data_IF_967432493691
#
_entry.id   IF_967432493691
#
_cell.length_a   1.000
_cell.length_b   1.000
_cell.length_c   1.000
_cell.angle_alpha   90.00
_cell.angle_beta   90.00
_cell.angle_gamma   90.00
#
_symmetry.space_group_name_H-M   'P 1'
#
loop_
_entity.id
_entity.type
_entity.pdbx_description
1 polymer ?
2 non-polymer ?
3 non-polymer ?
4 non-polymer ?
5 non-polymer ?
6 non-polymer ?
7 water ?
#
# COMPACT_ATOMS: atom_id res chain seq x y z
N UNK A 4 26.67 17.15 9.38
CA UNK A 4 25.62 17.19 10.41
C UNK A 4 24.53 16.16 10.12
N UNK A 5 24.21 16.02 8.84
CA UNK A 5 23.06 15.24 8.41
C UNK A 5 23.51 13.85 7.95
N UNK A 6 22.56 12.92 7.95
CA UNK A 6 22.88 11.55 7.59
C UNK A 6 23.12 11.41 6.10
N UNK A 7 22.37 12.14 5.26
CA UNK A 7 22.59 12.10 3.82
C UNK A 7 23.75 13.02 3.46
N UNK A 8 24.66 12.54 2.62
CA UNK A 8 25.74 13.43 2.16
C UNK A 8 25.28 14.41 1.10
N UNK A 9 24.16 14.13 0.42
CA UNK A 9 23.55 15.09 -0.50
C UNK A 9 22.09 14.70 -0.67
N UNK A 10 21.25 15.69 -1.00
CA UNK A 10 19.81 15.47 -1.06
C UNK A 10 19.42 15.03 -2.47
N UNK A 11 19.88 13.84 -2.83
CA UNK A 11 19.65 13.26 -4.14
C UNK A 11 19.41 11.77 -3.98
N UNK A 12 18.92 11.14 -5.05
CA UNK A 12 18.78 9.69 -5.02
C UNK A 12 20.13 9.01 -4.76
N UNK A 13 21.20 9.56 -5.33
CA UNK A 13 22.53 9.01 -5.09
C UNK A 13 22.90 9.11 -3.62
N UNK A 14 22.58 10.22 -2.98
CA UNK A 14 22.84 10.34 -1.56
C UNK A 14 22.08 9.32 -0.73
N UNK A 15 20.83 9.05 -1.12
CA UNK A 15 20.02 8.04 -0.42
C UNK A 15 20.61 6.66 -0.62
N UNK A 16 21.05 6.33 -1.85
CA UNK A 16 21.64 5.02 -2.10
C UNK A 16 22.92 4.83 -1.29
N UNK A 17 23.78 5.85 -1.25
CA UNK A 17 24.99 5.75 -0.43
C UNK A 17 24.64 5.55 1.04
N UNK A 18 23.63 6.27 1.53
CA UNK A 18 23.19 6.06 2.90
C UNK A 18 22.66 4.64 3.11
N UNK A 19 21.87 4.13 2.17
CA UNK A 19 21.30 2.79 2.34
C UNK A 19 22.39 1.74 2.43
N UNK A 20 23.49 1.93 1.71
CA UNK A 20 24.53 0.92 1.75
C UNK A 20 25.55 1.16 2.85
N UNK A 21 25.41 2.25 3.61
CA UNK A 21 26.23 2.52 4.78
C UNK A 21 25.73 1.70 5.96
N UNK A 22 26.61 1.53 6.96
CA UNK A 22 26.21 0.77 8.14
C UNK A 22 25.17 1.51 8.97
N UNK A 23 24.94 2.80 8.70
CA UNK A 23 23.95 3.55 9.46
C UNK A 23 22.52 3.18 9.12
N UNK A 24 22.27 2.60 7.95
CA UNK A 24 20.91 2.35 7.48
C UNK A 24 20.65 0.85 7.53
N UNK A 25 19.89 0.41 8.54
CA UNK A 25 19.58 -1.00 8.70
C UNK A 25 18.10 -1.30 8.60
N UNK A 26 17.22 -0.34 8.84
CA UNK A 26 15.78 -0.57 8.94
C UNK A 26 15.01 0.44 8.11
N UNK A 27 14.32 -0.07 7.08
CA UNK A 27 13.59 0.76 6.14
C UNK A 27 12.09 0.55 6.34
N UNK A 28 11.33 1.63 6.44
CA UNK A 28 9.88 1.55 6.42
C UNK A 28 9.40 2.11 5.09
N UNK A 29 8.57 1.35 4.39
CA UNK A 29 7.90 1.84 3.18
C UNK A 29 6.49 2.29 3.50
N UNK A 30 6.11 3.43 2.95
CA UNK A 30 4.73 3.91 3.00
C UNK A 30 4.26 4.03 1.56
N UNK A 31 3.24 3.25 1.19
CA UNK A 31 2.87 3.18 -0.22
C UNK A 31 1.39 3.43 -0.41
N UNK A 32 1.05 3.94 -1.59
CA UNK A 32 -0.30 4.24 -2.00
C UNK A 32 -0.59 3.83 -3.44
N UNK A 33 -1.66 4.40 -4.02
CA UNK A 33 -2.21 3.87 -5.25
C UNK A 33 -1.23 4.01 -6.41
N UNK A 34 -0.29 4.95 -6.29
CA UNK A 34 0.67 5.17 -7.35
C UNK A 34 1.58 3.99 -7.63
N UNK A 35 1.74 3.06 -6.68
CA UNK A 35 2.58 1.91 -6.94
C UNK A 35 1.83 0.80 -7.66
N UNK A 36 0.52 0.95 -7.88
CA UNK A 36 -0.26 -0.10 -8.51
C UNK A 36 -0.90 0.30 -9.82
N UNK A 37 -0.81 1.57 -10.22
CA UNK A 37 -1.43 2.00 -11.47
C UNK A 37 -0.80 1.32 -12.68
N UNK A 38 0.51 1.05 -12.65
CA UNK A 38 1.12 0.38 -13.79
C UNK A 38 0.76 -1.09 -13.86
N UNK A 39 0.13 -1.63 -12.82
CA UNK A 39 -0.41 -2.98 -12.80
C UNK A 39 -1.83 -3.05 -13.35
N UNK A 40 -2.38 -1.90 -13.74
CA UNK A 40 -3.73 -1.86 -14.22
C UNK A 40 -4.77 -1.66 -13.16
N UNK A 41 -4.36 -1.32 -11.94
CA UNK A 41 -5.28 -1.04 -10.84
C UNK A 41 -5.45 0.47 -10.76
N UNK A 42 -6.59 1.03 -11.13
CA UNK A 42 -6.75 2.49 -11.07
C UNK A 42 -6.80 2.99 -9.64
N UNK A 43 -6.41 4.26 -9.48
CA UNK A 43 -6.54 4.95 -8.20
C UNK A 43 -7.99 5.39 -8.03
N UNK A 44 -8.68 4.78 -7.07
CA UNK A 44 -10.10 5.08 -6.86
C UNK A 44 -10.34 6.13 -5.79
N UNK A 45 -9.39 6.38 -4.88
CA UNK A 45 -9.47 7.58 -4.06
C UNK A 45 -9.34 8.84 -4.89
N UNK A 46 -8.98 8.70 -6.16
CA UNK A 46 -9.00 9.83 -7.08
C UNK A 46 -10.42 10.02 -7.62
N UNK A 47 -11.05 11.17 -7.40
CA UNK A 47 -12.40 11.38 -7.97
C UNK A 47 -12.41 11.38 -9.48
N UNK A 48 -11.26 11.44 -10.14
CA UNK A 48 -11.18 11.54 -11.59
C UNK A 48 -11.40 10.21 -12.30
N UNK A 49 -11.52 9.09 -11.59
CA UNK A 49 -11.67 7.79 -12.24
C UNK A 49 -13.13 7.35 -12.28
N UNK A 50 -13.65 6.88 -11.15
CA UNK A 50 -15.02 6.37 -11.10
C UNK A 50 -15.85 6.89 -9.94
N UNK A 57 -28.35 4.35 -9.70
CA UNK A 57 -29.11 3.14 -9.97
C UNK A 57 -29.39 2.33 -8.72
N UNK A 58 -28.50 2.39 -7.75
CA UNK A 58 -28.70 1.62 -6.54
C UNK A 58 -29.56 2.35 -5.52
N UNK A 59 -29.91 3.61 -5.76
CA UNK A 59 -30.87 4.36 -4.97
C UNK A 59 -30.36 4.58 -3.54
N UNK A 60 -29.09 4.98 -3.44
CA UNK A 60 -28.45 5.16 -2.15
C UNK A 60 -28.92 6.45 -1.48
N UNK A 61 -29.13 6.44 -0.16
CA UNK A 61 -29.49 7.69 0.52
C UNK A 61 -28.38 8.72 0.48
N UNK A 62 -27.13 8.30 0.38
CA UNK A 62 -25.95 9.13 0.24
C UNK A 62 -24.94 8.23 -0.43
N UNK A 63 -24.27 8.68 -1.50
CA UNK A 63 -23.41 7.77 -2.28
C UNK A 63 -22.40 6.97 -1.46
N UNK A 64 -21.79 7.58 -0.44
CA UNK A 64 -20.84 6.85 0.40
C UNK A 64 -21.47 5.65 1.11
N UNK A 65 -22.79 5.50 1.03
CA UNK A 65 -23.44 4.31 1.57
C UNK A 65 -22.93 3.04 0.91
N UNK A 66 -22.44 3.13 -0.33
CA UNK A 66 -21.90 1.93 -0.95
C UNK A 66 -20.64 1.44 -0.24
N UNK A 67 -20.01 2.30 0.55
CA UNK A 67 -18.84 1.92 1.33
C UNK A 67 -19.06 2.11 2.83
N UNK A 68 -20.30 2.37 3.23
CA UNK A 68 -20.63 2.52 4.64
C UNK A 68 -21.13 1.18 5.18
N UNK A 69 -20.63 0.81 6.36
CA UNK A 69 -20.83 -0.54 6.86
C UNK A 69 -22.30 -0.80 7.14
N UNK A 70 -23.04 0.20 7.63
CA UNK A 70 -24.46 0.00 7.92
C UNK A 70 -25.24 -0.30 6.65
N UNK A 71 -25.06 0.53 5.63
CA UNK A 71 -25.77 0.29 4.37
C UNK A 71 -25.39 -1.05 3.78
N UNK A 72 -24.09 -1.38 3.79
CA UNK A 72 -23.65 -2.68 3.29
C UNK A 72 -24.38 -3.81 4.00
N UNK A 73 -24.47 -3.73 5.33
CA UNK A 73 -25.14 -4.78 6.09
C UNK A 73 -26.63 -4.85 5.76
N UNK A 74 -27.25 -3.72 5.43
CA UNK A 74 -28.66 -3.75 5.05
C UNK A 74 -28.87 -4.06 3.56
N UNK A 75 -28.00 -3.56 2.69
CA UNK A 75 -28.15 -3.68 1.24
C UNK A 75 -26.79 -3.96 0.64
N UNK A 76 -26.34 -5.21 0.69
CA UNK A 76 -24.97 -5.51 0.21
C UNK A 76 -24.86 -5.66 -1.29
N UNK A 77 -25.97 -5.86 -2.01
CA UNK A 77 -25.90 -6.15 -3.44
C UNK A 77 -25.22 -5.05 -4.26
N UNK A 78 -25.47 -3.75 -4.03
CA UNK A 78 -24.70 -2.74 -4.78
C UNK A 78 -23.20 -2.91 -4.66
N UNK A 79 -22.70 -3.14 -3.46
CA UNK A 79 -21.27 -3.30 -3.28
C UNK A 79 -20.72 -4.46 -4.10
N UNK A 80 -21.42 -5.60 -4.12
CA UNK A 80 -20.89 -6.75 -4.83
C UNK A 80 -21.07 -6.63 -6.34
N UNK A 81 -22.08 -5.89 -6.81
CA UNK A 81 -22.18 -5.59 -8.22
C UNK A 81 -21.03 -4.67 -8.67
N UNK A 82 -20.72 -3.67 -7.85
CA UNK A 82 -19.57 -2.81 -8.14
C UNK A 82 -18.27 -3.59 -8.08
N UNK A 83 -18.15 -4.53 -7.15
CA UNK A 83 -16.93 -5.33 -7.06
C UNK A 83 -16.78 -6.22 -8.28
N UNK A 84 -17.89 -6.72 -8.84
CA UNK A 84 -17.78 -7.46 -10.09
C UNK A 84 -17.30 -6.55 -11.22
N UNK A 85 -17.86 -5.34 -11.30
CA UNK A 85 -17.45 -4.41 -12.35
C UNK A 85 -15.97 -4.04 -12.23
N UNK A 86 -15.48 -3.86 -11.01
CA UNK A 86 -14.12 -3.37 -10.79
C UNK A 86 -13.09 -4.48 -10.64
N UNK A 87 -13.48 -5.75 -10.72
CA UNK A 87 -12.55 -6.85 -10.43
C UNK A 87 -11.44 -6.87 -11.47
N UNK A 88 -10.17 -6.91 -11.05
CA UNK A 88 -9.07 -6.84 -12.02
C UNK A 88 -9.02 -8.08 -12.92
N UNK A 89 -8.54 -7.87 -14.15
CA UNK A 89 -8.33 -9.01 -15.03
C UNK A 89 -7.11 -9.82 -14.68
N UNK A 90 -6.20 -9.26 -13.88
CA UNK A 90 -4.98 -9.96 -13.50
C UNK A 90 -4.44 -9.29 -12.23
N UNK A 91 -3.75 -10.09 -11.42
CA UNK A 91 -3.09 -9.59 -10.21
C UNK A 91 -1.59 -9.73 -10.41
N UNK A 92 -0.99 -8.73 -11.03
CA UNK A 92 0.43 -8.80 -11.34
C UNK A 92 1.13 -7.61 -10.69
N UNK A 93 1.89 -7.82 -9.62
CA UNK A 93 2.53 -6.70 -8.95
C UNK A 93 3.56 -6.02 -9.83
N UNK A 94 3.90 -4.80 -9.46
CA UNK A 94 4.79 -3.96 -10.25
C UNK A 94 6.24 -4.10 -9.81
N UNK A 95 7.13 -3.48 -10.59
CA UNK A 95 8.54 -3.38 -10.23
C UNK A 95 8.69 -2.82 -8.81
N UNK A 96 7.85 -1.84 -8.47
CA UNK A 96 7.88 -1.25 -7.13
C UNK A 96 7.58 -2.29 -6.05
N UNK A 97 6.51 -3.08 -6.24
CA UNK A 97 6.22 -4.15 -5.30
C UNK A 97 7.41 -5.10 -5.14
N UNK A 98 8.03 -5.50 -6.26
CA UNK A 98 9.13 -6.44 -6.12
C UNK A 98 10.39 -5.76 -5.57
N UNK A 99 10.51 -4.44 -5.73
CA UNK A 99 11.58 -3.73 -5.04
C UNK A 99 11.43 -3.88 -3.53
N UNK A 100 10.20 -3.82 -3.03
CA UNK A 100 10.01 -4.04 -1.60
C UNK A 100 10.30 -5.48 -1.21
N UNK A 101 9.98 -6.44 -2.09
CA UNK A 101 10.36 -7.82 -1.83
C UNK A 101 11.89 -7.96 -1.76
N UNK A 102 12.61 -7.25 -2.62
CA UNK A 102 14.07 -7.28 -2.57
C UNK A 102 14.60 -6.68 -1.27
N UNK A 103 13.98 -5.57 -0.83
CA UNK A 103 14.31 -5.01 0.47
C UNK A 103 14.19 -6.05 1.56
N UNK A 104 13.09 -6.79 1.53
CA UNK A 104 12.88 -7.89 2.47
C UNK A 104 14.01 -8.92 2.36
N UNK A 105 14.32 -9.34 1.13
CA UNK A 105 15.35 -10.36 0.90
C UNK A 105 16.72 -9.90 1.40
N UNK A 106 17.05 -8.63 1.22
CA UNK A 106 18.32 -8.07 1.66
C UNK A 106 18.33 -7.77 3.16
N UNK A 107 17.27 -8.10 3.89
CA UNK A 107 17.22 -7.87 5.33
C UNK A 107 17.13 -6.42 5.74
N UNK A 108 16.58 -5.55 4.88
CA UNK A 108 16.43 -4.13 5.16
C UNK A 108 15.00 -3.71 5.49
N UNK A 109 14.00 -4.57 5.29
CA UNK A 109 12.60 -4.11 5.39
C UNK A 109 12.09 -4.30 6.81
N UNK A 110 11.81 -3.19 7.48
CA UNK A 110 11.16 -3.28 8.78
C UNK A 110 9.65 -3.45 8.63
N UNK A 111 9.03 -2.65 7.75
CA UNK A 111 7.58 -2.72 7.59
C UNK A 111 7.17 -1.99 6.32
N UNK A 112 6.14 -2.49 5.66
CA UNK A 112 5.47 -1.77 4.59
C UNK A 112 4.08 -1.40 5.06
N UNK A 113 3.81 -0.10 5.16
CA UNK A 113 2.48 0.43 5.45
C UNK A 113 1.84 0.78 4.12
N UNK A 114 0.67 0.20 3.84
CA UNK A 114 0.04 0.40 2.55
C UNK A 114 -1.39 0.92 2.72
N UNK A 115 -1.78 1.84 1.85
CA UNK A 115 -3.15 2.29 1.74
C UNK A 115 -3.95 1.47 0.74
N UNK A 116 -3.31 0.54 0.05
CA UNK A 116 -3.95 -0.17 -1.05
C UNK A 116 -4.65 -1.41 -0.52
N UNK A 117 -5.76 -1.76 -1.17
CA UNK A 117 -6.51 -2.97 -0.83
C UNK A 117 -6.34 -4.05 -1.89
N UNK A 118 -5.43 -3.84 -2.86
CA UNK A 118 -5.41 -4.65 -4.07
C UNK A 118 -4.64 -5.95 -3.93
N UNK A 119 -4.03 -6.22 -2.78
CA UNK A 119 -3.32 -7.44 -2.39
C UNK A 119 -1.97 -7.61 -3.07
N UNK A 120 -1.54 -6.66 -3.91
CA UNK A 120 -0.33 -6.92 -4.68
C UNK A 120 0.92 -7.04 -3.82
N UNK A 121 0.95 -6.40 -2.65
CA UNK A 121 2.08 -6.61 -1.72
C UNK A 121 2.22 -8.08 -1.33
N UNK A 122 1.10 -8.76 -1.06
CA UNK A 122 1.16 -10.16 -0.67
C UNK A 122 1.57 -11.04 -1.84
N UNK A 123 1.05 -10.74 -3.04
CA UNK A 123 1.41 -11.51 -4.22
C UNK A 123 2.89 -11.36 -4.53
N UNK A 124 3.46 -10.17 -4.27
CA UNK A 124 4.89 -9.95 -4.49
C UNK A 124 5.76 -10.59 -3.42
N UNK A 125 5.19 -11.16 -2.37
CA UNK A 125 5.97 -11.89 -1.40
C UNK A 125 6.23 -11.19 -0.09
N UNK A 126 5.53 -10.10 0.22
CA UNK A 126 5.57 -9.59 1.59
C UNK A 126 4.62 -10.41 2.45
N UNK A 127 5.09 -10.82 3.63
CA UNK A 127 4.29 -11.61 4.55
C UNK A 127 3.42 -10.71 5.42
N UNK A 128 2.40 -11.31 6.05
CA UNK A 128 1.55 -10.58 6.98
C UNK A 128 2.37 -9.78 8.00
N UNK A 129 3.44 -10.38 8.53
CA UNK A 129 4.24 -9.70 9.56
C UNK A 129 4.95 -8.46 8.99
N UNK A 130 5.24 -8.47 7.69
CA UNK A 130 5.88 -7.34 7.01
C UNK A 130 4.92 -6.19 6.71
N UNK A 131 3.61 -6.40 6.83
CA UNK A 131 2.61 -5.50 6.25
C UNK A 131 1.72 -4.87 7.31
N UNK A 132 1.42 -3.60 7.13
CA UNK A 132 0.32 -2.94 7.82
C UNK A 132 -0.61 -2.47 6.71
N UNK A 133 -1.72 -3.18 6.52
CA UNK A 133 -2.69 -2.81 5.49
C UNK A 133 -3.65 -1.82 6.14
N UNK A 134 -3.30 -0.55 6.05
CA UNK A 134 -3.97 0.47 6.87
C UNK A 134 -5.44 0.61 6.50
N UNK A 135 -5.81 0.29 5.25
CA UNK A 135 -7.20 0.36 4.81
C UNK A 135 -7.82 -1.01 4.58
N UNK A 136 -7.23 -2.05 5.15
CA UNK A 136 -7.66 -3.40 4.92
C UNK A 136 -7.18 -3.97 3.59
N UNK A 137 -7.78 -5.10 3.22
CA UNK A 137 -7.38 -5.83 2.04
C UNK A 137 -8.54 -6.66 1.54
N UNK A 138 -8.55 -6.90 0.23
CA UNK A 138 -9.44 -7.87 -0.38
C UNK A 138 -8.92 -9.30 -0.25
N UNK A 139 -7.72 -9.48 0.30
CA UNK A 139 -7.06 -10.78 0.28
C UNK A 139 -7.83 -11.81 1.09
N UNK A 140 -8.44 -11.38 2.18
CA UNK A 140 -9.27 -12.24 3.01
C UNK A 140 -10.61 -11.57 3.21
N UNK A 141 -11.63 -12.40 3.49
CA UNK A 141 -12.95 -11.91 3.83
C UNK A 141 -13.41 -12.65 5.08
N UNK A 142 -14.32 -12.03 5.83
CA UNK A 142 -14.83 -12.67 7.04
C UNK A 142 -16.34 -12.59 7.09
N UNK A 143 -16.95 -13.68 7.56
CA UNK A 143 -18.30 -13.63 8.09
C UNK A 143 -18.46 -12.44 9.05
N UNK A 144 -19.54 -11.68 8.86
CA UNK A 144 -19.74 -10.48 9.68
C UNK A 144 -20.33 -10.77 11.06
N UNK A 145 -20.75 -12.00 11.34
CA UNK A 145 -21.32 -12.29 12.66
C UNK A 145 -20.19 -12.41 13.68
N UNK A 146 -20.29 -11.63 14.76
CA UNK A 146 -19.21 -11.58 15.75
C UNK A 146 -18.94 -12.94 16.38
N UNK A 147 -19.96 -13.79 16.51
CA UNK A 147 -19.78 -15.09 17.15
C UNK A 147 -19.23 -16.14 16.19
N UNK A 148 -19.04 -15.82 14.92
CA UNK A 148 -18.57 -16.79 13.93
C UNK A 148 -17.25 -16.35 13.32
N UNK A 149 -17.25 -15.28 12.52
CA UNK A 149 -16.04 -14.69 11.92
C UNK A 149 -15.26 -15.71 11.08
N UNK A 150 -15.97 -16.64 10.44
CA UNK A 150 -15.33 -17.58 9.52
C UNK A 150 -14.58 -16.82 8.42
N UNK A 151 -13.34 -17.21 8.17
CA UNK A 151 -12.49 -16.54 7.17
C UNK A 151 -12.55 -17.29 5.84
N UNK A 152 -12.62 -16.53 4.75
CA UNK A 152 -12.69 -17.04 3.40
C UNK A 152 -11.61 -16.40 2.53
N UNK A 153 -10.97 -17.18 1.68
CA UNK A 153 -9.91 -16.66 0.82
C UNK A 153 -10.49 -15.97 -0.41
N UNK A 154 -9.60 -15.27 -1.12
CA UNK A 154 -10.03 -14.46 -2.26
C UNK A 154 -10.68 -15.28 -3.37
N UNK A 155 -10.24 -16.53 -3.59
CA UNK A 155 -10.85 -17.33 -4.66
C UNK A 155 -12.33 -17.60 -4.40
N UNK A 156 -12.69 -17.92 -3.15
CA UNK A 156 -14.08 -18.13 -2.77
C UNK A 156 -14.92 -16.88 -3.04
N UNK A 157 -14.39 -15.73 -2.63
CA UNK A 157 -15.08 -14.46 -2.81
C UNK A 157 -15.22 -14.13 -4.29
N UNK A 158 -14.19 -14.43 -5.09
CA UNK A 158 -14.24 -14.18 -6.52
C UNK A 158 -15.33 -15.02 -7.18
N UNK A 159 -15.40 -16.31 -6.84
CA UNK A 159 -16.46 -17.15 -7.38
C UNK A 159 -17.83 -16.55 -7.05
N UNK A 160 -18.04 -16.17 -5.78
CA UNK A 160 -19.31 -15.57 -5.40
C UNK A 160 -19.58 -14.30 -6.20
N UNK A 161 -18.56 -13.46 -6.39
CA UNK A 161 -18.76 -12.17 -7.03
C UNK A 161 -19.11 -12.34 -8.51
N UNK A 162 -18.40 -13.22 -9.21
CA UNK A 162 -18.68 -13.39 -10.63
C UNK A 162 -19.97 -14.17 -10.87
N UNK A 163 -20.33 -15.10 -9.99
CA UNK A 163 -21.62 -15.76 -10.16
C UNK A 163 -22.79 -14.87 -9.75
N UNK A 164 -22.53 -13.68 -9.21
CA UNK A 164 -23.55 -12.73 -8.76
C UNK A 164 -24.44 -13.36 -7.68
N UNK A 165 -23.82 -14.18 -6.84
CA UNK A 165 -24.44 -14.72 -5.64
C UNK A 165 -23.90 -13.93 -4.45
N UNK A 166 -24.80 -13.36 -3.66
CA UNK A 166 -24.31 -12.60 -2.50
C UNK A 166 -23.62 -13.58 -1.56
N UNK A 167 -22.37 -13.34 -1.19
CA UNK A 167 -21.62 -14.34 -0.38
C UNK A 167 -22.18 -14.45 1.02
N UNK A 168 -22.55 -15.68 1.40
CA UNK A 168 -23.05 -15.98 2.72
C UNK A 168 -22.15 -17.00 3.38
N UNK A 169 -22.04 -16.90 4.70
CA UNK A 169 -21.18 -17.81 5.46
C UNK A 169 -21.72 -19.23 5.40
N UNK A 170 -20.83 -20.19 5.12
CA UNK A 170 -21.24 -21.59 5.10
C UNK A 170 -21.59 -22.12 6.48
N UNK A 171 -21.09 -21.50 7.55
CA UNK A 171 -21.40 -21.98 8.89
C UNK A 171 -22.67 -21.39 9.47
N UNK A 172 -22.93 -20.09 9.24
CA UNK A 172 -24.04 -19.44 9.91
C UNK A 172 -24.97 -18.65 8.98
N UNK A 173 -24.66 -18.59 7.68
CA UNK A 173 -25.44 -17.90 6.64
C UNK A 173 -25.46 -16.38 6.78
N UNK A 174 -24.61 -15.80 7.62
CA UNK A 174 -24.45 -14.35 7.62
C UNK A 174 -23.68 -13.90 6.39
N UNK A 175 -23.80 -12.61 6.11
CA UNK A 175 -23.00 -11.97 5.07
C UNK A 175 -21.51 -12.14 5.31
N UNK A 176 -20.75 -12.31 4.22
CA UNK A 176 -19.29 -12.36 4.26
C UNK A 176 -18.78 -11.10 3.56
N UNK A 177 -17.89 -10.37 4.23
CA UNK A 177 -17.42 -9.07 3.77
C UNK A 177 -15.93 -9.12 3.52
N UNK A 178 -15.45 -8.59 2.40
CA UNK A 178 -13.99 -8.43 2.23
C UNK A 178 -13.44 -7.61 3.38
N UNK A 179 -12.21 -7.92 3.77
CA UNK A 179 -11.57 -7.29 4.92
C UNK A 179 -11.08 -5.87 4.63
N UNK A 180 -11.77 -5.14 3.80
CA UNK A 180 -11.44 -3.73 3.63
C UNK A 180 -12.15 -2.91 4.70
N UNK A 181 -11.55 -1.78 5.06
CA UNK A 181 -12.12 -0.86 6.03
C UNK A 181 -13.23 -0.04 5.35
N UNK A 182 -14.48 -0.27 5.75
CA UNK A 182 -15.59 0.53 5.27
C UNK A 182 -15.73 1.82 6.09
N UNK A 183 -16.52 2.76 5.56
CA UNK A 183 -16.91 3.91 6.37
C UNK A 183 -17.68 3.45 7.59
N UNK A 184 -17.49 4.15 8.70
CA UNK A 184 -18.10 3.76 9.96
C UNK A 184 -17.36 2.66 10.69
N UNK A 185 -16.28 2.15 10.12
CA UNK A 185 -15.40 1.19 10.78
C UNK A 185 -14.11 1.87 11.19
N UNK A 186 -13.46 1.30 12.21
CA UNK A 186 -12.21 1.85 12.69
C UNK A 186 -11.06 1.35 11.84
N UNK A 187 -10.00 2.15 11.76
CA UNK A 187 -8.75 1.66 11.22
C UNK A 187 -8.27 0.48 12.08
N UNK A 188 -7.60 -0.51 11.48
CA UNK A 188 -7.17 -1.67 12.27
C UNK A 188 -6.28 -1.25 13.44
N UNK A 189 -6.44 -1.92 14.59
CA UNK A 189 -5.60 -1.58 15.73
C UNK A 189 -4.12 -1.84 15.44
N UNK A 190 -3.84 -2.78 14.54
CA UNK A 190 -2.47 -3.06 14.13
C UNK A 190 -1.78 -1.81 13.60
N UNK A 191 -2.52 -0.92 12.95
CA UNK A 191 -1.89 0.30 12.41
C UNK A 191 -1.25 1.12 13.53
N UNK A 192 -1.99 1.34 14.63
CA UNK A 192 -1.48 2.16 15.72
C UNK A 192 -0.44 1.40 16.53
N UNK A 193 -0.69 0.10 16.77
CA UNK A 193 0.26 -0.73 17.50
C UNK A 193 1.61 -0.77 16.81
N UNK A 194 1.61 -1.02 15.50
CA UNK A 194 2.87 -1.06 14.77
C UNK A 194 3.52 0.31 14.70
N UNK A 195 2.73 1.37 14.47
CA UNK A 195 3.34 2.69 14.33
C UNK A 195 4.13 3.04 15.59
N UNK A 196 3.53 2.79 16.77
CA UNK A 196 4.16 3.12 18.05
C UNK A 196 5.49 2.43 18.26
N UNK A 197 5.68 1.25 17.68
CA UNK A 197 6.95 0.56 17.83
C UNK A 197 7.90 0.79 16.67
N UNK A 198 7.40 0.74 15.43
CA UNK A 198 8.29 0.80 14.29
C UNK A 198 8.98 2.14 14.20
N UNK A 199 8.31 3.22 14.60
CA UNK A 199 8.96 4.49 14.30
C UNK A 199 10.01 4.85 15.32
N UNK A 200 10.16 4.07 16.39
CA UNK A 200 11.36 4.17 17.23
C UNK A 200 12.58 3.58 16.55
N UNK A 201 12.40 2.78 15.50
CA UNK A 201 13.44 1.91 14.98
C UNK A 201 13.86 2.25 13.55
N UNK A 202 13.22 3.20 12.91
CA UNK A 202 13.38 3.38 11.46
C UNK A 202 14.64 4.19 11.16
N UNK A 203 15.38 3.76 10.14
CA UNK A 203 16.53 4.48 9.63
C UNK A 203 16.25 5.20 8.32
N UNK A 204 15.21 4.80 7.60
CA UNK A 204 14.89 5.40 6.31
C UNK A 204 13.40 5.23 6.05
N UNK A 205 12.75 6.31 5.61
CA UNK A 205 11.36 6.24 5.19
C UNK A 205 11.33 6.35 3.68
N UNK A 206 10.77 5.35 3.03
CA UNK A 206 10.62 5.34 1.57
C UNK A 206 9.14 5.49 1.28
N UNK A 207 8.75 6.64 0.72
CA UNK A 207 7.35 7.00 0.52
C UNK A 207 7.10 6.90 -0.98
N UNK A 208 6.29 5.94 -1.39
CA UNK A 208 6.14 5.68 -2.82
C UNK A 208 4.68 5.70 -3.22
N UNK A 209 4.37 6.45 -4.27
CA UNK A 209 3.04 6.43 -4.86
C UNK A 209 1.91 6.86 -3.95
N UNK A 210 2.14 7.81 -3.06
CA UNK A 210 1.06 8.36 -2.25
C UNK A 210 1.22 9.87 -2.16
N UNK A 211 0.10 10.58 -2.21
CA UNK A 211 0.08 12.03 -2.07
C UNK A 211 0.00 12.48 -0.62
N UNK A 212 -0.01 11.55 0.34
CA UNK A 212 -0.02 11.88 1.76
C UNK A 212 -1.13 12.89 2.06
N UNK A 213 -2.32 12.62 1.51
CA UNK A 213 -3.48 13.48 1.74
C UNK A 213 -4.52 12.87 2.66
N UNK A 214 -4.59 11.55 2.73
CA UNK A 214 -5.60 10.87 3.55
C UNK A 214 -5.01 10.58 4.93
N UNK A 215 -5.77 10.95 6.01
CA UNK A 215 -5.41 10.76 7.40
C UNK A 215 -6.02 9.47 7.94
N UNK A 216 -5.40 8.86 8.98
CA UNK A 216 -4.16 9.26 9.65
C UNK A 216 -2.92 8.77 8.91
N UNK A 217 -3.10 8.14 7.75
CA UNK A 217 -1.97 7.57 7.04
C UNK A 217 -0.90 8.61 6.74
N UNK A 218 -1.31 9.82 6.38
CA UNK A 218 -0.33 10.85 6.04
C UNK A 218 0.53 11.22 7.23
N UNK A 219 -0.10 11.43 8.40
CA UNK A 219 0.62 11.87 9.58
C UNK A 219 1.76 10.95 9.97
N UNK A 220 1.81 9.74 9.40
CA UNK A 220 2.93 8.83 9.65
C UNK A 220 4.27 9.50 9.39
N UNK A 221 4.36 10.42 8.43
CA UNK A 221 5.70 10.93 8.14
C UNK A 221 6.21 11.78 9.28
N UNK A 222 5.33 12.37 10.07
CA UNK A 222 5.77 13.14 11.23
C UNK A 222 6.11 12.25 12.43
N UNK A 223 5.93 10.94 12.33
CA UNK A 223 6.32 10.05 13.41
C UNK A 223 7.78 9.61 13.29
N UNK A 224 8.45 9.96 12.20
CA UNK A 224 9.83 9.56 12.07
C UNK A 224 10.70 10.40 13.00
N UNK A 225 11.79 9.83 13.49
CA UNK A 225 12.80 10.64 14.18
C UNK A 225 13.28 11.76 13.28
N UNK A 226 13.67 12.87 13.91
CA UNK A 226 14.11 14.04 13.15
C UNK A 226 15.28 13.76 12.22
N UNK A 227 16.14 12.79 12.55
CA UNK A 227 17.31 12.55 11.70
C UNK A 227 17.03 11.61 10.52
N UNK A 228 15.90 10.89 10.54
CA UNK A 228 15.63 9.84 9.57
C UNK A 228 15.43 10.41 8.18
N UNK A 229 16.24 10.05 7.18
CA UNK A 229 15.96 10.51 5.82
C UNK A 229 14.64 9.96 5.29
N UNK A 230 14.02 10.75 4.42
CA UNK A 230 12.72 10.42 3.85
C UNK A 230 12.79 10.65 2.36
N UNK A 231 12.66 9.59 1.58
CA UNK A 231 12.71 9.65 0.12
C UNK A 231 11.31 9.49 -0.42
N UNK A 232 10.84 10.47 -1.20
CA UNK A 232 9.56 10.38 -1.89
C UNK A 232 9.81 9.98 -3.35
N UNK A 233 9.20 8.89 -3.78
CA UNK A 233 9.17 8.47 -5.18
C UNK A 233 7.73 8.58 -5.64
N UNK A 234 7.43 9.55 -6.49
CA UNK A 234 6.03 9.87 -6.76
C UNK A 234 5.98 10.75 -7.99
N UNK A 235 4.83 10.69 -8.69
CA UNK A 235 4.67 11.52 -9.87
C UNK A 235 4.74 13.00 -9.53
N UNK A 236 4.24 13.40 -8.36
CA UNK A 236 4.21 14.78 -7.92
C UNK A 236 4.81 14.90 -6.53
N UNK A 237 5.42 16.05 -6.25
CA UNK A 237 5.86 16.34 -4.88
C UNK A 237 4.68 16.34 -3.95
N UNK A 238 4.89 15.87 -2.74
CA UNK A 238 3.80 15.75 -1.78
C UNK A 238 4.37 15.74 -0.37
N UNK A 239 3.47 15.91 0.60
CA UNK A 239 3.84 15.83 2.00
C UNK A 239 4.39 17.10 2.60
N UNK A 240 4.53 18.17 1.81
CA UNK A 240 5.00 19.42 2.37
C UNK A 240 3.90 20.06 3.22
N UNK A 241 4.32 20.97 4.11
CA UNK A 241 3.35 21.66 4.95
C UNK A 241 2.37 22.45 4.09
N UNK A 242 1.11 22.43 4.50
CA UNK A 242 0.07 23.08 3.74
C UNK A 242 0.05 24.57 4.07
N UNK A 243 0.32 25.46 3.11
CA UNK A 243 0.39 26.89 3.43
C UNK A 243 -0.88 27.43 4.07
N UNK A 244 -2.00 26.71 3.99
CA UNK A 244 -3.28 27.17 4.50
C UNK A 244 -3.60 26.65 5.89
N UNK A 245 -3.12 25.45 6.23
CA UNK A 245 -3.49 24.78 7.48
C UNK A 245 -2.30 24.65 8.42
N UNK A 253 5.77 18.38 11.13
CA UNK A 253 6.97 17.74 10.60
C UNK A 253 6.86 17.37 9.13
N UNK A 254 6.34 18.30 8.33
CA UNK A 254 6.15 18.09 6.91
C UNK A 254 7.45 17.95 6.16
N UNK A 255 7.33 17.49 4.92
CA UNK A 255 8.50 17.32 4.06
C UNK A 255 9.09 18.68 3.72
N UNK A 256 10.43 18.77 3.76
CA UNK A 256 11.13 19.98 3.32
C UNK A 256 12.19 19.54 2.31
N UNK A 257 11.87 19.69 1.02
CA UNK A 257 12.77 19.24 -0.03
C UNK A 257 13.70 20.35 -0.49
N UNK A 258 13.23 21.58 -0.41
CA UNK A 258 13.76 22.64 -1.24
C UNK A 258 14.19 23.90 -0.50
N UNK A 259 13.93 24.02 0.79
CA UNK A 259 14.35 25.23 1.48
C UNK A 259 15.84 25.16 1.80
N UNK A 260 16.40 26.30 2.20
CA UNK A 260 17.80 26.32 2.63
C UNK A 260 18.00 25.53 3.91
N UNK A 261 16.93 25.27 4.65
CA UNK A 261 16.98 24.45 5.85
C UNK A 261 16.79 22.98 5.56
N UNK A 262 16.52 22.60 4.31
CA UNK A 262 16.31 21.19 3.98
C UNK A 262 17.56 20.38 4.32
N UNK A 263 17.37 19.20 4.91
CA UNK A 263 18.53 18.43 5.35
C UNK A 263 18.37 16.92 5.21
N UNK A 264 17.15 16.42 4.97
CA UNK A 264 16.97 14.97 4.97
C UNK A 264 15.90 14.44 4.03
N UNK A 265 15.15 15.32 3.35
CA UNK A 265 14.04 14.90 2.50
C UNK A 265 14.45 15.04 1.04
N UNK A 266 14.15 14.01 0.26
CA UNK A 266 14.51 13.96 -1.16
C UNK A 266 13.27 13.57 -1.97
N UNK A 267 13.05 14.25 -3.10
CA UNK A 267 11.95 13.96 -4.01
C UNK A 267 12.50 13.47 -5.35
N UNK A 268 12.06 12.29 -5.77
CA UNK A 268 12.34 11.77 -7.11
C UNK A 268 11.01 11.71 -7.85
N UNK A 269 10.84 12.54 -8.87
CA UNK A 269 9.55 12.75 -9.49
C UNK A 269 9.45 11.96 -10.79
N UNK A 270 8.48 11.05 -10.84
CA UNK A 270 8.29 10.21 -11.98
C UNK A 270 7.42 9.02 -11.57
N UNK A 271 7.28 8.08 -12.50
CA UNK A 271 6.55 6.86 -12.19
C UNK A 271 7.29 6.05 -11.14
N UNK A 272 6.53 5.38 -10.27
CA UNK A 272 7.15 4.64 -9.17
C UNK A 272 8.07 3.55 -9.68
N UNK A 273 7.66 2.86 -10.75
CA UNK A 273 8.50 1.81 -11.32
C UNK A 273 9.85 2.36 -11.74
N UNK A 274 9.86 3.47 -12.47
CA UNK A 274 11.13 4.02 -12.96
C UNK A 274 11.99 4.53 -11.82
N UNK A 275 11.38 5.07 -10.76
CA UNK A 275 12.16 5.49 -9.61
C UNK A 275 12.78 4.31 -8.89
N UNK A 276 12.02 3.24 -8.73
CA UNK A 276 12.58 2.07 -8.07
C UNK A 276 13.68 1.45 -8.92
N UNK A 277 13.54 1.48 -10.26
CA UNK A 277 14.58 0.97 -11.13
C UNK A 277 15.85 1.81 -11.00
N UNK A 278 15.71 3.14 -10.94
CA UNK A 278 16.87 4.02 -10.80
C UNK A 278 17.58 3.76 -9.48
N UNK A 279 16.82 3.60 -8.39
CA UNK A 279 17.43 3.34 -7.10
C UNK A 279 18.11 1.99 -7.08
N UNK A 280 17.45 0.96 -7.62
CA UNK A 280 18.07 -0.36 -7.70
C UNK A 280 19.36 -0.33 -8.49
N UNK A 281 19.37 0.42 -9.60
CA UNK A 281 20.61 0.55 -10.37
C UNK A 281 21.71 1.17 -9.52
N UNK A 282 21.40 2.24 -8.78
CA UNK A 282 22.41 2.84 -7.92
C UNK A 282 22.93 1.83 -6.89
N UNK A 283 22.04 0.99 -6.37
CA UNK A 283 22.42 0.01 -5.35
C UNK A 283 23.13 -1.21 -5.89
N UNK A 284 23.23 -1.36 -7.21
CA UNK A 284 23.76 -2.60 -7.77
C UNK A 284 22.77 -3.75 -7.78
N UNK A 285 21.48 -3.46 -7.64
CA UNK A 285 20.45 -4.49 -7.56
C UNK A 285 19.67 -4.65 -8.86
N UNK A 286 20.03 -3.94 -9.93
CA UNK A 286 19.15 -3.92 -11.10
C UNK A 286 19.00 -5.31 -11.70
N UNK A 287 20.10 -6.06 -11.83
CA UNK A 287 19.96 -7.41 -12.38
C UNK A 287 19.10 -8.29 -11.46
N UNK A 288 19.33 -8.22 -10.15
CA UNK A 288 18.51 -9.02 -9.24
C UNK A 288 17.03 -8.67 -9.34
N UNK A 289 16.71 -7.37 -9.41
CA UNK A 289 15.32 -6.94 -9.51
C UNK A 289 14.70 -7.36 -10.83
N UNK A 290 15.43 -7.16 -11.94
CA UNK A 290 14.93 -7.60 -13.24
C UNK A 290 14.66 -9.09 -13.23
N UNK A 291 15.58 -9.90 -12.69
CA UNK A 291 15.38 -11.34 -12.69
C UNK A 291 14.18 -11.73 -11.85
N UNK A 292 14.03 -11.10 -10.68
CA UNK A 292 12.89 -11.43 -9.82
C UNK A 292 11.58 -11.07 -10.51
N UNK A 293 11.49 -9.86 -11.07
CA UNK A 293 10.26 -9.43 -11.73
C UNK A 293 9.95 -10.32 -12.92
N UNK A 294 10.95 -10.58 -13.78
CA UNK A 294 10.70 -11.42 -14.95
C UNK A 294 10.19 -12.79 -14.56
N UNK A 295 10.79 -13.42 -13.53
CA UNK A 295 10.34 -14.76 -13.16
C UNK A 295 8.96 -14.74 -12.49
N UNK A 296 8.70 -13.75 -11.63
CA UNK A 296 7.40 -13.70 -10.98
C UNK A 296 6.29 -13.38 -11.97
N UNK A 297 6.54 -12.43 -12.89
CA UNK A 297 5.58 -12.13 -13.94
C UNK A 297 5.34 -13.33 -14.82
N UNK A 298 6.40 -14.05 -15.17
CA UNK A 298 6.22 -15.24 -15.99
C UNK A 298 5.36 -16.25 -15.27
N UNK A 299 5.58 -16.43 -13.96
CA UNK A 299 4.79 -17.38 -13.21
C UNK A 299 3.31 -16.98 -13.17
N UNK A 300 3.04 -15.68 -13.02
CA UNK A 300 1.66 -15.22 -13.00
C UNK A 300 1.03 -15.37 -14.39
N UNK A 301 1.75 -14.98 -15.44
CA UNK A 301 1.26 -15.13 -16.81
C UNK A 301 0.96 -16.58 -17.13
N UNK A 302 1.68 -17.50 -16.52
CA UNK A 302 1.55 -18.91 -16.83
C UNK A 302 0.52 -19.63 -15.98
N UNK A 303 -0.20 -18.92 -15.12
CA UNK A 303 -1.16 -19.58 -14.25
C UNK A 303 -2.23 -20.29 -15.06
N UNK A 304 -2.30 -21.60 -14.90
CA UNK A 304 -3.24 -22.45 -15.63
C UNK A 304 -4.19 -23.16 -14.68
#
# INVERSE_FOLDING_TARGET
GHMERLLDELTLEGVARYMQSERCRRVICLVGAGISTSAGIPDFRSPSTGLYDNLEKYHLPYPEAIFEISYFKKHPEPFFALAKELYPGQFKPTICHYFMRLLKDKGLLLRCYTQNIDTLERIAGLEQEDLVEAHGTFYTSHCVSASCRHEYPLSWMKEKIFSEVTPKCEDCQSLVKPDIVFFGESLPARFFSCMQSDFLKVDLLLVMGTSLQVQPFASLISKAPLSTPRLLINKEKAGQSDPFLGMIMGLGGGMDFDSKKAYRDVAWLGECDQGCLALAELLGWKKELEDLVRREHASIDAQS
#
